data_IF_220650024292
#
_entry.id   IF_220650024292
#
_cell.length_a   1.000
_cell.length_b   1.000
_cell.length_c   1.000
_cell.angle_alpha   90.00
_cell.angle_beta   90.00
_cell.angle_gamma   90.00
#
_symmetry.space_group_name_H-M   'P 1'
#
loop_
_entity.id
_entity.type
_entity.pdbx_description
1 polymer ?
#
# COMPACT_ATOMS: atom_id res chain seq x y z
N UNK A 1 -0.84 8.03 23.80
CA UNK A 1 -0.48 6.62 23.50
C UNK A 1 -0.84 6.41 22.05
N UNK A 2 -0.14 6.30 21.17
CA UNK A 2 -0.22 5.89 19.78
C UNK A 2 -0.56 4.75 18.92
N UNK A 3 -1.31 5.00 18.33
CA UNK A 3 -1.56 3.59 17.37
C UNK A 3 -1.06 3.36 16.36
N UNK A 4 -0.28 2.28 15.93
CA UNK A 4 0.64 2.25 14.40
C UNK A 4 -0.50 1.65 13.23
N UNK A 5 -0.19 1.97 12.21
CA UNK A 5 -0.82 1.33 10.73
C UNK A 5 -0.20 0.53 9.88
N UNK A 6 -0.16 -0.15 9.39
CA UNK A 6 0.10 -0.75 8.02
C UNK A 6 -1.04 -0.46 7.42
N UNK A 7 -0.53 -0.44 5.74
CA UNK A 7 -1.83 -0.03 4.62
C UNK A 7 -1.23 -0.91 3.58
N UNK A 8 -1.82 -2.14 3.86
CA UNK A 8 -2.12 -3.17 2.51
C UNK A 8 -2.77 -2.70 1.43
N UNK A 9 -1.70 -2.66 0.44
CA UNK A 9 -2.03 -2.66 -0.77
C UNK A 9 -1.93 -3.96 -1.68
N UNK A 10 -2.60 -4.45 -2.58
CA UNK A 10 -2.34 -5.39 -3.74
C UNK A 10 -3.55 -5.66 -4.36
N UNK A 11 -3.34 -6.53 -5.19
CA UNK A 11 -4.91 -6.98 -6.00
C UNK A 11 -5.66 -8.10 -5.07
N UNK A 12 -6.75 -8.45 -5.58
CA UNK A 12 -7.40 -9.44 -4.77
C UNK A 12 -6.86 -10.87 -4.96
N UNK A 13 -6.45 -11.59 -4.61
CA UNK A 13 -5.97 -13.04 -4.43
C UNK A 13 -4.80 -12.64 -4.50
N UNK A 14 -3.82 -11.88 -4.67
CA UNK A 14 -2.04 -11.69 -4.29
C UNK A 14 -1.64 -12.16 -3.25
N UNK A 15 -2.08 -12.47 -1.89
CA UNK A 15 -1.80 -13.25 -0.73
C UNK A 15 -1.42 -12.17 -0.19
N UNK A 16 -1.98 -11.08 0.22
CA UNK A 16 -2.27 -10.04 1.37
C UNK A 16 -2.01 -10.58 2.70
N UNK A 17 -2.99 -11.71 3.15
CA UNK A 17 -3.82 -11.93 4.91
C UNK A 17 -2.25 -12.89 4.82
N UNK A 18 -1.90 -14.05 3.46
CA UNK A 18 -0.83 -14.96 3.95
C UNK A 18 0.44 -14.48 4.27
N UNK A 19 0.72 -13.10 3.94
CA UNK A 19 1.70 -12.13 4.20
C UNK A 19 1.36 -11.66 5.73
N UNK A 20 0.29 -10.96 5.98
CA UNK A 20 0.27 -10.60 7.15
C UNK A 20 -0.20 -11.55 8.42
N UNK A 21 -0.11 -12.37 7.89
CA UNK A 21 -0.39 -13.49 9.00
C UNK A 21 1.06 -13.94 9.52
N UNK A 22 2.35 -13.98 8.54
CA UNK A 22 3.75 -14.20 8.58
C UNK A 22 3.91 -12.82 9.03
N UNK A 23 4.26 -12.26 9.04
CA UNK A 23 4.11 -10.62 9.28
C UNK A 23 3.95 -10.72 11.02
N UNK A 24 2.77 -10.51 11.40
CA UNK A 24 2.19 -11.00 12.43
C UNK A 24 2.96 -12.18 13.48
N UNK A 25 3.61 -13.47 13.12
CA UNK A 25 3.99 -14.40 13.51
C UNK A 25 5.66 -14.32 13.80
N UNK A 26 6.15 -13.44 12.66
CA UNK A 26 7.41 -13.26 12.77
C UNK A 26 7.98 -11.59 13.32
N UNK A 27 6.79 -10.86 13.39
CA UNK A 27 7.40 -9.27 13.69
C UNK A 27 6.74 -8.78 15.14
N UNK A 28 5.80 -9.90 15.69
CA UNK A 28 5.05 -9.03 17.25
C UNK A 28 4.93 -9.94 17.96
N UNK A 29 4.70 -9.99 19.51
CA UNK A 29 4.85 -10.30 20.28
C UNK A 29 3.43 -10.69 20.94
N UNK A 30 3.38 -12.06 21.82
CA UNK A 30 1.92 -12.68 21.71
C UNK A 30 1.05 -11.49 22.45
N UNK A 31 1.42 -10.60 23.19
CA UNK A 31 0.84 -9.56 24.17
C UNK A 31 0.37 -8.47 23.21
N UNK A 32 0.85 -8.00 21.77
CA UNK A 32 0.70 -7.30 21.36
C UNK A 32 -0.78 -6.98 20.77
N UNK A 33 -1.57 -5.81 20.98
CA UNK A 33 -3.03 -5.99 20.57
C UNK A 33 -2.34 -5.66 18.69
N UNK A 34 -3.54 -6.21 17.88
CA UNK A 34 -3.55 -6.33 16.57
C UNK A 34 -4.88 -6.49 16.26
N UNK A 35 -5.49 -5.78 15.21
CA UNK A 35 -6.10 -5.57 14.48
C UNK A 35 -5.96 -5.27 12.88
N UNK A 36 -6.82 -6.90 12.23
CA UNK A 36 -6.71 -7.04 10.64
C UNK A 36 -7.89 -6.68 10.32
N UNK A 37 -8.03 -5.48 9.30
CA UNK A 37 -9.36 -4.76 8.72
C UNK A 37 -9.20 -4.65 7.61
N UNK A 38 -10.38 -5.90 6.99
CA UNK A 38 -10.19 -6.58 5.33
C UNK A 38 -11.10 -6.10 4.78
N UNK A 39 -11.82 -5.22 3.94
CA UNK A 39 -13.12 -4.97 3.38
C UNK A 39 -13.94 -5.86 2.79
N UNK A 40 -15.40 -5.75 3.31
CA UNK A 40 -16.52 -7.09 2.43
C UNK A 40 -16.23 -7.44 1.38
N UNK A 41 -15.81 -6.66 0.23
CA UNK A 41 -15.51 -7.21 -1.33
C UNK A 41 -14.42 -8.09 -1.14
N UNK A 42 -13.65 -8.46 -0.18
CA UNK A 42 -12.70 -8.91 -0.68
C UNK A 42 -13.36 -10.69 -0.29
N UNK A 43 -12.80 -11.33 -1.31
CA UNK A 43 -12.75 -12.79 -0.82
C UNK A 43 -12.11 -13.92 0.43
N UNK A 44 -13.53 -14.48 0.69
CA UNK A 44 -13.43 -15.05 2.15
C UNK A 44 -12.04 -15.86 1.83
N UNK A 45 -11.43 -15.87 2.63
CA UNK A 45 -9.89 -16.53 3.03
C UNK A 45 -9.79 -17.78 4.41
N UNK A 46 -9.07 -18.94 4.18
CA UNK A 46 -9.23 -19.42 5.21
C UNK A 46 -7.97 -18.83 6.41
N UNK A 47 -7.45 -17.94 5.79
CA UNK A 47 -6.13 -16.88 6.63
C UNK A 47 -7.11 -16.39 7.68
N UNK A 48 -8.51 -16.01 7.74
CA UNK A 48 -8.93 -14.80 8.30
C UNK A 48 -9.09 -15.93 9.56
N UNK A 49 -9.59 -17.12 9.52
CA UNK A 49 -9.20 -18.25 10.84
C UNK A 49 -8.57 -18.17 11.45
N UNK A 50 -7.11 -18.16 10.72
CA UNK A 50 -5.80 -18.67 11.24
C UNK A 50 -5.94 -17.22 12.29
N UNK A 51 -6.00 -15.78 11.53
CA UNK A 51 -5.95 -14.48 12.20
C UNK A 51 -6.85 -14.61 13.30
N UNK A 52 -8.21 -15.06 13.46
CA UNK A 52 -8.90 -15.01 14.77
C UNK A 52 -8.34 -15.79 15.50
N UNK A 53 -7.50 -16.86 15.44
CA UNK A 53 -7.29 -18.42 16.43
C UNK A 53 -5.77 -17.37 17.10
N UNK A 54 -5.64 -16.24 17.22
CA UNK A 54 -4.34 -15.56 17.72
C UNK A 54 -5.17 -14.70 18.63
N UNK A 55 -4.30 -15.12 20.07
CA UNK A 55 -4.09 -14.55 21.31
C UNK A 55 -4.27 -12.67 20.50
N UNK A 56 -5.27 -11.66 21.04
CA UNK A 56 -4.68 -10.27 20.80
C UNK A 56 -4.90 -9.64 19.14
N UNK A 57 -5.09 -10.26 18.49
CA UNK A 57 -5.35 -10.82 17.12
C UNK A 57 -7.21 -10.66 16.86
N UNK A 58 -7.35 -9.39 16.60
CA UNK A 58 -9.19 -9.47 15.85
C UNK A 58 -8.83 -9.15 14.35
N UNK A 59 -9.84 -10.07 13.46
CA UNK A 59 -10.32 -9.33 12.26
C UNK A 59 -11.50 -9.29 12.46
N UNK A 60 -11.76 -7.97 11.65
CA UNK A 60 -12.39 -6.58 11.13
C UNK A 60 -13.04 -6.56 10.34
N UNK A 61 -14.28 -6.50 9.75
CA UNK A 61 -14.87 -6.26 8.19
C UNK A 61 -15.38 -4.94 8.37
N UNK A 62 -14.91 -4.53 6.77
CA UNK A 62 -15.02 -3.06 6.63
C UNK A 62 -15.90 -2.85 5.14
N UNK A 63 -17.12 -1.84 5.39
CA UNK A 63 -17.52 -1.39 3.83
C UNK A 63 -16.35 -0.22 3.30
N UNK A 64 -16.55 0.81 4.15
CA UNK A 64 -15.32 2.15 4.14
C UNK A 64 -14.77 2.08 5.20
N UNK A 65 -13.16 2.39 4.82
CA UNK A 65 -12.59 2.95 5.81
C UNK A 65 -12.54 3.42 6.82
N UNK A 66 -13.45 4.36 6.84
CA UNK A 66 -13.77 5.43 7.82
C UNK A 66 -14.70 4.56 8.83
N UNK A 67 -15.04 3.41 8.76
CA UNK A 67 -16.07 2.78 9.41
C UNK A 67 -15.18 1.93 10.85
N UNK A 68 -13.72 1.87 10.34
CA UNK A 68 -12.37 1.44 10.92
C UNK A 68 -12.38 2.10 12.30
N UNK A 69 -12.19 1.42 12.88
CA UNK A 69 -11.57 1.84 14.47
C UNK A 69 -10.49 1.06 14.75
N UNK A 70 -9.16 1.65 15.46
CA UNK A 70 -7.86 1.39 15.55
C UNK A 70 -7.80 1.69 17.43
N UNK A 71 -7.95 1.02 18.11
CA UNK A 71 -7.72 0.85 19.92
C UNK A 71 -6.51 1.71 20.24
N UNK A 72 -6.34 2.44 20.99
CA UNK A 72 -5.13 2.97 21.81
C UNK A 72 -4.31 1.90 21.96
N UNK A 73 -3.51 2.13 21.86
CA UNK A 73 -1.74 1.21 21.66
C UNK A 73 -1.80 -0.33 21.10
N UNK A 74 -2.48 0.23 19.90
CA UNK A 74 -2.70 -1.42 19.13
C UNK A 74 -1.54 -0.98 17.98
N UNK A 75 -1.65 -2.26 17.25
CA UNK A 75 -1.17 -2.04 15.27
C UNK A 75 -2.33 -2.67 14.55
N UNK A 76 -2.85 -1.62 13.26
CA UNK A 76 -3.52 -2.07 12.58
C UNK A 76 -3.60 -2.66 11.55
N UNK A 77 -3.66 -3.74 10.92
CA UNK A 77 -3.12 -3.89 9.07
C UNK A 77 -4.59 -3.61 8.76
N UNK A 78 -4.37 -2.45 7.80
CA UNK A 78 -5.88 -2.14 6.84
C UNK A 78 -5.64 -2.70 5.64
N UNK A 79 -6.36 -3.82 5.13
CA UNK A 79 -6.26 -4.32 4.15
C UNK A 79 -6.98 -3.53 2.95
N UNK A 80 -6.53 -2.92 1.76
CA UNK A 80 -7.18 -2.03 0.36
C UNK A 80 -7.71 -3.09 0.11
N UNK A 81 -8.90 -2.51 -0.78
CA UNK A 81 -10.01 -3.16 -2.06
C UNK A 81 -9.07 -3.47 -2.98
N UNK A 82 -8.81 -5.19 -3.08
CA UNK A 82 -7.82 -5.58 -4.45
C UNK A 82 -8.58 -5.33 -5.66
N UNK A 83 -9.69 -4.89 -6.15
CA UNK A 83 -10.48 -5.04 -7.10
C UNK A 83 -10.91 -3.29 -7.21
N UNK A 84 -10.14 -2.64 -6.82
CA UNK A 84 -10.41 -0.89 -7.55
C UNK A 84 -9.61 -0.29 -7.52
N UNK A 85 -9.70 1.35 -7.93
CA UNK A 85 -8.71 2.03 -8.54
C UNK A 85 -7.28 2.45 -7.15
N UNK A 86 -6.16 2.29 -7.55
CA UNK A 86 -5.38 1.99 -6.13
C UNK A 86 -5.61 3.66 -5.56
N UNK A 87 -5.49 4.79 -6.61
CA UNK A 87 -5.36 6.20 -6.19
C UNK A 87 -6.42 6.24 -5.47
N UNK A 88 -7.46 6.09 -5.44
CA UNK A 88 -9.05 6.00 -4.74
C UNK A 88 -9.00 5.46 -3.68
N UNK A 89 -8.45 4.74 -3.67
CA UNK A 89 -8.36 3.67 -1.94
C UNK A 89 -6.80 4.69 -1.20
N UNK A 90 -5.87 5.32 -1.81
CA UNK A 90 -5.01 6.01 -0.97
C UNK A 90 -5.42 7.22 -0.95
N UNK A 91 -6.27 8.33 -1.47
CA UNK A 91 -6.96 9.42 -0.79
C UNK A 91 -8.14 8.81 0.59
N UNK A 92 -8.66 8.04 -0.12
CA UNK A 92 -9.57 7.38 1.29
C UNK A 92 -9.00 6.95 2.73
N UNK A 93 -7.48 6.34 2.07
CA UNK A 93 -6.85 6.22 3.51
C UNK A 93 -6.41 7.61 3.41
N UNK A 94 -5.24 8.34 3.40
CA UNK A 94 -5.06 9.56 3.78
C UNK A 94 -6.20 10.27 4.17
N UNK A 95 -7.43 10.47 4.16
CA UNK A 95 -8.31 11.09 4.90
C UNK A 95 -8.68 10.46 6.03
N UNK A 96 -8.80 8.91 6.21
CA UNK A 96 -9.11 8.35 7.41
C UNK A 96 -7.95 8.21 8.27
N UNK A 97 -6.82 7.92 7.60
CA UNK A 97 -5.47 8.62 8.65
C UNK A 97 -5.14 9.81 9.42
N UNK A 98 -5.56 10.71 8.55
CA UNK A 98 -5.75 12.26 9.15
C UNK A 98 -6.79 12.75 10.29
N UNK A 99 -8.10 11.67 10.16
CA UNK A 99 -9.12 11.77 10.76
C UNK A 99 -8.91 10.74 12.49
N UNK A 100 -8.05 9.53 12.37
CA UNK A 100 -8.01 8.55 13.17
C UNK A 100 -6.38 9.27 14.13
N UNK A 101 -5.55 9.89 13.39
CA UNK A 101 -4.56 10.35 13.93
C UNK A 101 -3.60 9.05 14.43
N UNK A 102 -3.65 8.29 14.05
CA UNK A 102 -2.83 7.00 13.66
C UNK A 102 -1.61 7.13 13.38
N UNK A 103 -0.51 6.87 13.79
CA UNK A 103 0.97 6.96 12.94
C UNK A 103 1.19 5.76 11.92
N UNK A 104 0.98 6.15 10.54
CA UNK A 104 1.59 5.38 9.27
C UNK A 104 2.89 5.28 9.72
N UNK A 105 3.48 3.47 9.94
CA UNK A 105 4.31 2.50 9.84
C UNK A 105 4.83 2.54 8.49
N UNK A 106 4.03 2.06 7.61
CA UNK A 106 4.41 1.41 6.02
C UNK A 106 3.16 1.35 5.44
N UNK A 107 3.40 1.47 4.26
CA UNK A 107 2.50 0.85 2.82
C UNK A 107 3.38 -0.24 2.22
N UNK A 108 2.70 -1.23 2.33
CA UNK A 108 3.06 -2.74 2.38
C UNK A 108 2.16 -3.17 0.53
N UNK A 109 3.09 -3.29 -0.78
CA UNK A 109 2.36 -3.43 -1.47
C UNK A 109 2.76 -5.10 -2.27
N UNK A 110 1.87 -5.75 -1.91
CA UNK A 110 1.89 -7.13 -2.04
C UNK A 110 1.55 -7.48 -3.61
N UNK A 111 2.48 -7.90 -4.14
CA UNK A 111 2.26 -7.80 -5.91
C UNK A 111 2.23 -9.56 -5.95
N UNK A 112 0.96 -9.82 -6.70
CA UNK A 112 0.75 -10.99 -7.52
C UNK A 112 1.52 -11.08 -8.84
N UNK A 113 2.94 -11.33 -8.76
CA UNK A 113 3.87 -11.48 -10.17
C UNK A 113 3.07 -12.29 -10.98
N UNK A 114 2.53 -13.55 -10.90
CA UNK A 114 2.08 -14.05 -12.13
C UNK A 114 0.80 -13.41 -13.01
N UNK A 115 -0.07 -12.64 -11.76
CA UNK A 115 -1.39 -11.28 -12.92
C UNK A 115 -0.21 -10.77 -13.65
N UNK A 116 1.17 -10.18 -12.62
CA UNK A 116 2.02 -8.72 -13.54
C UNK A 116 2.50 -9.42 -14.57
N UNK A 117 3.13 -10.25 -15.06
CA UNK A 117 3.89 -11.36 -15.93
C UNK A 117 2.70 -11.64 -17.32
N UNK A 118 1.62 -12.14 -16.42
CA UNK A 118 0.45 -12.55 -17.74
C UNK A 118 -0.41 -11.31 -18.20
N UNK A 119 -0.34 -10.44 -17.15
CA UNK A 119 -1.38 -8.96 -17.70
C UNK A 119 -0.43 -7.83 -17.96
N UNK A 120 0.50 -7.50 -18.97
CA UNK A 120 1.37 -6.57 -18.97
C UNK A 120 0.43 -5.01 -19.05
N UNK A 121 -0.59 -5.04 -19.25
CA UNK A 121 -1.34 -3.65 -19.49
C UNK A 121 -1.40 -3.22 -18.03
N UNK A 122 -1.74 -4.26 -17.00
CA UNK A 122 -1.99 -3.34 -15.60
C UNK A 122 -0.85 -3.10 -15.08
N UNK A 123 0.75 -2.88 -16.07
CA UNK A 123 1.66 -1.92 -15.60
C UNK A 123 1.33 -0.71 -14.73
N UNK A 124 0.22 0.02 -15.23
CA UNK A 124 0.42 1.59 -14.33
C UNK A 124 -0.43 1.21 -13.52
N UNK A 125 -1.39 0.28 -13.38
CA UNK A 125 -2.01 -0.17 -11.82
C UNK A 125 -0.85 -0.36 -11.05
N UNK A 126 -0.10 -1.34 -11.20
CA UNK A 126 1.14 -1.27 -10.44
C UNK A 126 2.38 -0.65 -10.06
N UNK A 127 2.45 0.44 -10.99
CA UNK A 127 3.06 1.81 -10.96
C UNK A 127 2.59 2.61 -10.07
N UNK A 128 1.20 2.67 -9.99
CA UNK A 128 0.18 3.73 -8.98
C UNK A 128 0.95 3.18 -7.88
N UNK A 129 0.61 1.51 -7.08
CA UNK A 129 0.40 0.90 -5.95
C UNK A 129 1.77 1.38 -5.22
N UNK A 130 2.23 1.23 -6.35
CA UNK A 130 4.28 1.18 -6.12
C UNK A 130 4.68 2.34 -5.71
N UNK A 131 4.18 3.68 -6.30
CA UNK A 131 4.86 4.76 -6.08
C UNK A 131 4.43 5.18 -4.69
N UNK A 132 3.21 4.75 -4.34
CA UNK A 132 3.00 4.49 -2.71
C UNK A 132 3.23 3.54 -1.74
N UNK A 133 4.36 3.11 -2.13
CA UNK A 133 4.65 1.83 -1.17
C UNK A 133 6.22 2.31 -0.48
N UNK A 134 6.46 1.74 0.59
CA UNK A 134 7.62 1.78 1.50
C UNK A 134 8.23 0.31 1.11
N UNK A 135 7.05 -0.77 1.13
CA UNK A 135 8.13 -2.41 0.42
C UNK A 135 7.11 -3.02 -0.50
N UNK A 136 7.78 -3.67 -1.33
CA UNK A 136 7.51 -4.32 -2.73
C UNK A 136 7.56 -5.96 -2.62
N UNK A 137 6.25 -6.87 -1.86
CA UNK A 137 6.63 -8.16 -1.89
C UNK A 137 5.78 -8.90 -3.03
N UNK A 138 6.81 -9.67 -3.72
CA UNK A 138 6.97 -10.08 -4.69
C UNK A 138 6.41 -11.50 -4.35
N UNK A 139 4.87 -11.86 -4.12
CA UNK A 139 4.03 -12.72 -4.50
C UNK A 139 3.93 -13.59 -5.24
N UNK A 140 2.85 -15.11 -4.85
CA UNK A 140 2.71 -15.71 -6.37
C UNK A 140 3.52 -15.75 -7.53
N UNK A 141 4.51 -15.96 -7.32
CA UNK A 141 5.68 -16.13 -8.05
C UNK A 141 6.23 -17.36 -8.88
N UNK A 142 5.57 -18.70 -7.85
CA UNK A 142 5.69 -19.98 -9.06
C UNK A 142 6.11 -20.41 -10.26
N UNK A 143 4.84 -19.53 -10.80
CA UNK A 143 4.95 -19.95 -12.19
C UNK A 143 6.08 -19.01 -13.28
N UNK A 144 6.39 -17.91 -12.53
CA UNK A 144 7.12 -17.08 -12.90
C UNK A 144 8.44 -16.84 -13.77
N UNK A 145 8.87 -16.63 -14.35
CA UNK A 145 10.43 -16.77 -14.98
C UNK A 145 11.24 -15.54 -14.16
N UNK A 146 12.38 -16.17 -13.79
CA UNK A 146 13.43 -15.44 -12.63
C UNK A 146 13.79 -14.14 -13.63
N UNK A 147 14.00 -14.57 -15.01
CA UNK A 147 14.35 -13.11 -16.15
C UNK A 147 12.98 -11.92 -16.02
N UNK A 148 11.92 -12.55 -15.75
CA UNK A 148 11.04 -11.62 -16.04
C UNK A 148 11.17 -11.04 -14.64
N UNK A 149 11.05 -11.63 -13.35
CA UNK A 149 11.02 -11.00 -12.03
C UNK A 149 12.19 -10.33 -11.89
N UNK A 150 13.87 -9.88 -12.72
CA UNK A 150 14.58 -9.20 -12.80
C UNK A 150 14.17 -7.94 -13.14
N UNK A 151 13.43 -8.24 -14.47
CA UNK A 151 12.90 -6.85 -15.45
C UNK A 151 11.66 -6.37 -14.61
N UNK A 152 11.14 -6.79 -13.81
CA UNK A 152 10.07 -5.80 -13.06
C UNK A 152 11.00 -5.52 -11.82
N UNK A 153 11.98 -5.69 -11.08
CA UNK A 153 12.41 -5.12 -10.16
C UNK A 153 13.24 -4.13 -10.80
N UNK A 154 14.07 -4.33 -11.90
CA UNK A 154 14.90 -3.33 -12.31
C UNK A 154 14.35 -2.42 -12.73
N UNK A 155 13.10 -2.27 -13.69
CA UNK A 155 12.27 -1.26 -13.89
C UNK A 155 12.29 -0.32 -12.92
N UNK A 156 11.95 -0.75 -11.19
CA UNK A 156 11.69 0.39 -10.70
C UNK A 156 12.95 0.85 -9.94
N UNK A 157 13.83 -0.25 -9.58
CA UNK A 157 15.15 0.15 -9.51
C UNK A 157 15.97 1.34 -10.21
N UNK A 158 15.47 1.05 -11.40
CA UNK A 158 15.64 2.26 -12.68
C UNK A 158 15.11 3.58 -12.54
N UNK A 159 13.72 3.36 -11.70
CA UNK A 159 13.47 5.12 -11.38
C UNK A 159 13.65 5.39 -10.21
N UNK A 160 14.86 4.74 -9.35
CA UNK A 160 15.02 5.53 -8.52
C UNK A 160 14.26 5.32 -6.86
N UNK A 161 13.34 4.89 -7.37
CA UNK A 161 12.53 4.30 -6.22
C UNK A 161 12.91 4.02 -4.96
N UNK A 162 12.67 4.39 -4.20
CA UNK A 162 13.53 4.29 -2.14
C UNK A 162 12.89 3.08 -2.05
N UNK A 163 11.87 2.21 -2.74
CA UNK A 163 11.09 1.48 -1.31
C UNK A 163 11.89 -0.12 -2.31
N UNK A 164 11.67 -0.99 -0.79
CA UNK A 164 12.15 -2.17 -0.30
C UNK A 164 11.57 -3.30 -1.47
N UNK A 165 12.21 -4.03 -1.95
CA UNK A 165 12.10 -5.10 -2.74
C UNK A 165 12.20 -6.27 -2.10
N UNK A 166 11.18 -7.13 -1.29
CA UNK A 166 11.33 -8.55 -1.24
C UNK A 166 10.47 -9.83 -1.63
N UNK A 167 11.19 -11.05 -2.01
CA UNK A 167 10.95 -11.63 -2.23
C UNK A 167 9.98 -12.93 -1.05
N UNK A 168 8.61 -13.61 -1.23
CA UNK A 168 7.69 -13.58 -0.91
C UNK A 168 7.73 -15.33 -1.08
N UNK A 169 8.45 -16.40 -0.38
CA UNK A 169 7.90 -17.96 -0.35
C UNK A 169 6.99 -18.12 0.59
N UNK A 170 5.74 -19.28 -0.15
CA UNK A 170 4.61 -19.46 0.34
C UNK A 170 3.88 -18.62 1.70
N UNK A 171 3.91 -17.43 1.45
CA UNK A 171 2.95 -16.68 1.99
C UNK A 171 4.44 -16.02 2.89
N UNK A 172 5.68 -16.30 3.11
CA UNK A 172 6.61 -15.82 3.95
C UNK A 172 7.26 -14.87 3.53
N UNK A 173 8.22 -14.05 4.25
CA UNK A 173 8.86 -13.00 4.10
C UNK A 173 10.13 -13.54 4.67
N UNK A 174 11.69 -13.10 4.46
CA UNK A 174 12.48 -13.37 4.89
C UNK A 174 12.76 -13.04 6.16
N UNK A 175 12.27 -11.55 5.89
CA UNK A 175 12.96 -11.09 7.71
C UNK A 175 11.67 -9.95 8.38
N UNK A 176 10.82 -10.50 8.66
CA UNK A 176 9.00 -9.79 8.71
C UNK A 176 9.72 -8.69 9.77
N UNK A 177 10.92 -8.37 10.66
CA UNK A 177 11.07 -7.19 11.27
C UNK A 177 11.85 -6.16 10.44
N UNK A 178 12.26 -6.63 9.23
CA UNK A 178 12.81 -5.69 8.49
C UNK A 178 11.64 -4.95 7.52
N UNK A 179 10.64 -5.91 7.16
CA UNK A 179 9.45 -5.32 6.37
C UNK A 179 8.68 -4.44 7.26
N UNK A 180 8.38 -4.34 8.52
CA UNK A 180 7.77 -3.93 9.47
C UNK A 180 8.66 -2.62 10.38
N UNK A 181 10.07 -2.81 9.53
CA UNK A 181 10.23 -1.50 10.65
C UNK A 181 9.89 -0.29 9.88
N UNK A 182 9.47 1.08 10.80
CA UNK A 182 8.54 2.11 10.15
C UNK A 182 9.39 3.24 9.61
N UNK A 183 10.89 2.72 8.80
CA UNK A 183 10.95 3.63 8.50
C UNK A 183 10.92 4.26 6.58
N UNK A 184 9.75 5.09 6.71
CA UNK A 184 9.30 5.33 5.70
C UNK A 184 10.25 5.60 4.31
N UNK A 185 9.97 4.72 2.94
CA UNK A 185 10.62 4.59 1.60
C UNK A 185 9.80 4.94 0.38
N UNK A 186 8.67 5.24 0.75
CA UNK A 186 7.62 5.66 -0.07
C UNK A 186 8.69 6.67 -1.35
N UNK A 187 7.94 6.95 -2.44
CA UNK A 187 8.55 8.20 -3.14
C UNK A 187 7.68 9.20 -3.12
N UNK A 188 6.08 9.18 -3.38
CA UNK A 188 5.14 9.84 -3.04
C UNK A 188 5.21 10.53 -1.38
N UNK A 189 5.63 11.91 -1.48
CA UNK A 189 5.33 12.77 0.02
C UNK A 189 4.07 12.90 0.35
N UNK A 190 3.05 12.41 0.06
CA UNK A 190 1.67 12.50 0.07
C UNK A 190 1.10 12.59 1.79
N UNK A 191 2.03 11.40 2.66
CA UNK A 191 1.85 11.19 3.89
C UNK A 191 2.84 12.47 4.51
N UNK A 192 3.81 12.53 4.40
CA UNK A 192 4.76 13.41 5.23
C UNK A 192 4.20 15.20 5.21
N UNK A 193 4.47 15.63 6.24
CA UNK A 193 4.27 16.72 7.13
C UNK A 193 5.35 17.65 6.35
N UNK A 194 5.05 17.75 4.90
CA UNK A 194 5.87 18.90 4.29
C UNK A 194 5.53 20.26 3.86
N UNK A 195 5.82 21.57 4.48
CA UNK A 195 5.72 22.98 3.96
C UNK A 195 5.24 22.72 2.72
N UNK A 196 4.21 23.47 1.91
CA UNK A 196 4.20 23.96 0.77
C UNK A 196 6.00 25.02 -0.13
N UNK A 197 6.24 25.22 1.24
CA UNK A 197 7.45 26.07 0.82
C UNK A 197 8.68 25.64 0.45
N UNK A 198 8.93 24.12 1.03
CA UNK A 198 9.53 23.06 0.79
C UNK A 198 10.13 22.35 -0.07
N UNK A 199 8.86 21.81 -1.08
CA UNK A 199 8.68 21.52 -1.86
C UNK A 199 8.81 22.23 -3.81
N UNK A 200 8.96 23.62 -3.05
CA UNK A 200 9.18 24.87 -3.86
C UNK A 200 10.29 24.99 -4.54
N UNK A 201 11.49 24.60 -5.32
CA UNK A 201 12.89 24.78 -5.09
C UNK A 201 12.52 26.45 -6.10
N UNK A 202 12.72 27.11 -4.94
CA UNK A 202 13.03 28.71 -5.33
C UNK A 202 14.87 28.85 -5.92
N UNK A 203 14.63 29.37 -7.11
CA UNK A 203 16.05 30.10 -7.84
C UNK A 203 15.66 31.31 -6.89
N UNK A 204 16.39 31.86 -5.98
CA UNK A 204 16.77 33.29 -5.79
C UNK A 204 17.22 33.86 -6.62
N UNK A 205 17.48 34.18 -7.65
CA UNK A 205 17.70 34.69 -8.84
C UNK A 205 16.35 34.77 -9.64
N UNK A 206 15.53 34.23 -9.41
CA UNK A 206 14.52 34.44 -10.50
C UNK A 206 12.91 33.95 -9.47
N UNK A 207 12.92 35.02 -8.57
CA UNK A 207 11.90 34.67 -7.80
C UNK A 207 10.20 35.55 -8.58
N UNK A 208 9.11 35.55 -8.95
CA UNK A 208 8.21 35.87 -9.20
C UNK A 208 7.74 37.39 -8.56
N UNK A 209 7.34 38.29 -9.53
CA UNK A 209 6.64 39.68 -8.70
C UNK A 209 5.39 38.92 -8.47
N UNK A 210 4.63 38.14 -8.84
CA UNK A 210 3.35 37.75 -8.13
C UNK A 210 3.60 37.01 -6.92
N UNK A 211 2.12 36.89 -5.32
CA UNK A 211 2.30 36.35 -4.60
C UNK A 211 2.29 34.73 -5.50
N UNK A 212 3.20 33.84 -5.12
CA UNK A 212 2.63 32.66 -5.08
C UNK A 212 2.06 32.09 -4.33
N UNK A 213 0.64 31.26 -5.19
CA UNK A 213 0.14 31.02 -4.17
C UNK A 213 0.96 29.36 -4.27
N UNK A 214 1.09 29.36 -2.51
CA UNK A 214 2.11 28.31 -1.95
C UNK A 214 1.18 26.88 -1.26
N UNK A 215 0.92 26.47 -2.45
CA UNK A 215 0.24 24.98 -3.12
C UNK A 215 0.86 23.94 -3.40
N UNK A 216 1.39 22.71 -2.56
CA UNK A 216 1.84 22.04 -2.98
C UNK A 216 1.21 21.13 -4.30
N UNK A 217 2.23 21.18 -5.38
CA UNK A 217 1.46 20.07 -6.40
C UNK A 217 1.02 18.82 -6.16
N UNK A 218 -0.14 18.76 -6.51
CA UNK A 218 -0.75 17.44 -6.61
C UNK A 218 -0.10 15.97 -6.79
N UNK A 219 -0.04 14.84 -6.41
CA UNK A 219 0.30 13.84 -6.59
C UNK A 219 0.34 13.37 -7.72
N UNK A 220 0.91 12.75 -8.87
CA UNK A 220 0.62 12.38 -10.19
C UNK A 220 -0.73 11.22 -10.40
N UNK A 221 -0.55 10.70 -9.91
CA UNK A 221 -1.43 9.58 -9.39
C UNK A 221 -2.53 9.80 -8.85
N UNK A 222 -3.20 11.56 -8.26
CA UNK A 222 -4.26 11.62 -7.34
C UNK A 222 -4.83 12.46 -8.41
N UNK A 223 -3.88 13.72 -9.31
CA UNK A 223 -4.26 14.50 -10.17
C UNK A 223 -5.91 14.15 -10.47
N UNK A 224 -6.72 14.91 -10.99
CA UNK A 224 -7.88 15.40 -11.69
C UNK A 224 -8.63 16.20 -12.59
N UNK A 225 -8.27 15.65 -13.62
CA UNK A 225 -9.13 16.59 -14.87
C UNK A 225 -10.23 17.40 -14.15
N UNK A 226 -10.64 18.98 -14.57
CA UNK A 226 -12.18 19.02 -14.73
C UNK A 226 -13.31 18.71 -14.92
N UNK A 227 -13.35 17.56 -15.54
CA UNK A 227 -14.30 16.66 -15.79
C UNK A 227 -14.42 15.44 -14.12
N UNK A 228 -13.46 15.28 -13.02
CA UNK A 228 -13.30 14.57 -12.48
C UNK A 228 -12.95 13.09 -12.03
N UNK A 229 -12.06 12.95 -13.72
CA UNK A 229 -11.46 11.85 -14.20
C UNK A 229 -10.27 11.75 -13.42
N UNK A 230 -9.24 10.90 -13.03
CA UNK A 230 -7.88 11.16 -12.95
C UNK A 230 -7.18 11.51 -14.46
N UNK A 231 -6.18 12.23 -14.38
CA UNK A 231 -5.42 12.52 -15.17
C UNK A 231 -4.49 11.59 -15.59
N UNK A 232 -4.32 10.86 -14.73
CA UNK A 232 -3.26 9.59 -15.06
C UNK A 232 -4.01 7.94 -14.76
N UNK A 233 -5.05 7.60 -15.59
CA UNK A 233 -5.89 6.65 -15.68
C UNK A 233 -5.25 5.18 -15.43
N UNK A 234 -5.68 4.74 -14.79
CA UNK A 234 -5.46 3.17 -14.70
C UNK A 234 -6.35 2.08 -15.59
N UNK A 235 -6.13 0.73 -15.82
CA UNK A 235 -7.02 -0.43 -16.11
C UNK A 235 -8.11 -0.57 -14.84
N UNK A 236 -9.07 -0.70 -15.67
CA UNK A 236 -9.96 -1.80 -14.36
C UNK A 236 -9.43 -3.30 -14.01
N UNK A 237 -8.72 -3.71 -12.76
CA UNK A 237 -8.45 -4.58 -12.45
C UNK A 237 -9.26 -5.89 -12.34
N UNK A 238 -10.81 -5.22 -12.62
CA UNK A 238 -11.51 -6.53 -12.39
C UNK A 238 -11.72 -7.39 -13.24
N UNK A 239 -11.19 -6.57 -14.64
CA UNK A 239 -11.30 -7.30 -16.00
C UNK A 239 -10.58 -8.72 -16.30
N UNK A 240 -9.29 -8.54 -15.03
CA UNK A 240 -8.06 -9.37 -15.47
C UNK A 240 -7.95 -10.38 -14.00
N UNK A 241 -8.63 -10.17 -13.00
CA UNK A 241 -8.96 -10.86 -11.77
C UNK A 241 -10.29 -11.99 -12.42
N UNK A 242 -9.27 -13.36 -11.62
CA UNK A 242 -10.17 -14.56 -12.38
C UNK A 242 -11.80 -14.56 -11.60
N UNK A 243 -12.97 -14.69 -12.98
CA UNK A 243 -14.12 -14.76 -12.43
C UNK A 243 -14.58 -15.88 -12.17
N UNK A 244 -15.34 -15.46 -11.09
CA UNK A 244 -16.04 -17.04 -10.38
C UNK A 244 -16.89 -17.40 -11.10
#
# INVERSE_FOLDING_TARGET
>A
MSSDVYFVLGSSGSGRREVVVDLIEGGFDAGDNITVAVANSEKISPMDEQLSARQHTEVVSYDYPADVQIADDSTLFLIARGDTEPGDEIETFQSWLKQSGANLCRILMVTDCSLAEREPKLEPWFDCCIHFSDVVLLNRRETVSPKWMRAFEKRYTSMHLPCLFELVKKGRVANPAQVLDPLARRYSLLFDDIDAVDQMDFDPNNLPEETIDLVAPADPWLERLPSGQRAKPVPDIREYLAKD
#
